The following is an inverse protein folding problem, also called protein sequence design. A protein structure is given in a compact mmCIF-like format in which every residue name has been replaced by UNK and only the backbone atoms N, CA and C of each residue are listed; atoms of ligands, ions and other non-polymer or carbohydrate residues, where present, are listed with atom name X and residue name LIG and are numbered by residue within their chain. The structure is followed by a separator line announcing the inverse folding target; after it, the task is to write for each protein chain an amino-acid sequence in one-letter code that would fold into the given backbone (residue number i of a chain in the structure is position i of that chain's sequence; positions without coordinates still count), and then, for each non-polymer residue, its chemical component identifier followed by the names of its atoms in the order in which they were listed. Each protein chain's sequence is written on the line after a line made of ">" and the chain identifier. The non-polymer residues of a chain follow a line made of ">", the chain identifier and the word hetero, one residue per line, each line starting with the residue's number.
data_IF_260413296749
#
_entry.id   IF_260413296749
#
_cell.length_a   1.000
_cell.length_b   1.000
_cell.length_c   1.000
_cell.angle_alpha   90.00
_cell.angle_beta   90.00
_cell.angle_gamma   90.00
#
_symmetry.space_group_name_H-M   'P 1'
#
loop_
_entity.id
_entity.type
_entity.pdbx_description
1 polymer ?
#
# COMPACT_ATOMS: atom_id res chain seq x y z
N UNK A 1 -14.16 14.94 22.67
CA UNK A 1 -13.44 14.74 22.09
C UNK A 1 -13.66 14.36 21.76
N UNK A 2 -13.55 14.69 21.85
CA UNK A 2 -13.62 14.21 21.78
C UNK A 2 -13.57 13.57 20.67
N UNK A 3 -13.62 13.98 20.75
CA UNK A 3 -13.70 13.62 20.31
C UNK A 3 -14.08 13.17 19.21
N UNK A 4 -14.05 13.39 19.94
CA UNK A 4 -13.65 12.83 18.83
C UNK A 4 -13.94 12.41 18.02
N UNK A 5 -14.15 12.48 18.06
CA UNK A 5 -14.58 12.28 17.85
C UNK A 5 -14.22 11.76 17.25
N UNK A 6 -14.68 11.85 17.35
CA UNK A 6 -14.74 11.48 16.66
C UNK A 6 -14.95 10.76 16.10
N UNK A 7 -15.33 11.01 16.32
CA UNK A 7 -15.80 10.40 16.43
C UNK A 7 -16.08 10.03 15.31
N UNK A 8 -16.18 9.82 16.46
CA UNK A 8 -16.01 9.18 15.51
C UNK A 8 -16.80 8.94 14.48
N UNK A 9 -17.24 8.70 14.23
CA UNK A 9 -17.18 8.15 13.02
C UNK A 9 -16.86 7.33 12.28
N UNK A 10 -16.08 6.90 12.54
CA UNK A 10 -16.16 6.54 11.27
C UNK A 10 -15.66 5.15 11.48
N UNK A 11 -17.30 4.67 12.12
CA UNK A 11 -17.60 3.60 11.89
C UNK A 11 -18.09 3.21 10.72
N UNK A 12 -18.50 4.64 9.84
CA UNK A 12 -18.87 4.33 8.15
C UNK A 12 -17.48 4.80 7.41
N UNK A 13 -17.81 3.81 6.54
CA UNK A 13 -16.49 3.71 5.80
C UNK A 13 -17.02 3.96 4.50
N UNK A 14 -16.67 5.13 3.46
CA UNK A 14 -17.13 5.33 2.07
C UNK A 14 -16.77 3.87 1.47
N UNK A 15 -16.80 3.56 0.31
CA UNK A 15 -16.96 2.64 -0.87
C UNK A 15 -15.17 2.96 -1.52
N UNK A 16 -14.85 4.51 -1.53
CA UNK A 16 -13.69 4.58 -1.65
C UNK A 16 -12.63 4.19 -0.48
N UNK A 17 -12.71 4.65 0.61
CA UNK A 17 -12.29 3.70 1.64
C UNK A 17 -11.80 2.64 2.09
N UNK A 18 -13.20 1.46 1.53
CA UNK A 18 -13.22 0.31 1.52
C UNK A 18 -12.30 -0.41 0.52
N UNK A 19 -12.00 0.73 -0.68
CA UNK A 19 -10.91 0.55 -1.79
C UNK A 19 -9.70 0.16 -1.37
N UNK A 20 -9.46 1.68 -1.04
CA UNK A 20 -8.07 1.70 -0.50
C UNK A 20 -7.82 1.29 0.58
N UNK A 21 -8.43 0.59 1.49
CA UNK A 21 -7.95 -0.96 2.50
C UNK A 21 -7.97 -2.26 1.54
N UNK A 22 -8.79 -2.26 0.79
CA UNK A 22 -8.29 -3.00 0.10
C UNK A 22 -7.15 -3.53 -0.55
N UNK A 23 -6.83 -2.46 -1.30
CA UNK A 23 -5.45 -2.33 -1.78
C UNK A 23 -3.99 -2.54 -0.77
N UNK A 24 -4.57 -1.63 0.36
CA UNK A 24 -3.72 -1.69 1.44
C UNK A 24 -3.13 -3.32 1.65
N UNK A 25 -4.52 -4.03 2.24
CA UNK A 25 -4.46 -5.36 2.87
C UNK A 25 -3.37 -6.14 1.43
N UNK A 26 -3.90 -6.43 0.43
CA UNK A 26 -3.11 -6.78 -0.68
C UNK A 26 -1.14 -6.47 -0.93
N UNK A 27 -1.26 -5.32 -0.43
CA UNK A 27 -0.04 -4.94 -0.50
C UNK A 27 0.90 -5.19 0.51
N UNK A 28 0.16 -5.07 1.65
CA UNK A 28 0.49 -6.06 3.14
C UNK A 28 0.98 -7.47 2.86
N UNK A 29 -0.11 -8.20 2.27
CA UNK A 29 0.29 -9.41 1.55
C UNK A 29 1.43 -9.76 1.07
N UNK A 30 1.51 -8.85 0.08
CA UNK A 30 3.07 -9.17 -0.82
C UNK A 30 3.89 -8.54 -0.36
N UNK A 31 4.06 -7.57 0.69
CA UNK A 31 5.32 -7.07 1.55
C UNK A 31 5.72 -8.36 2.37
N UNK A 32 4.58 -8.79 2.56
CA UNK A 32 4.68 -10.09 3.61
C UNK A 32 5.80 -11.38 3.00
N UNK A 33 5.15 -11.38 1.74
CA UNK A 33 5.96 -12.73 0.78
C UNK A 33 7.03 -11.87 0.49
N UNK A 34 7.31 -10.84 -0.28
CA UNK A 34 8.64 -10.57 -0.41
C UNK A 34 9.83 -10.91 1.04
N UNK A 35 8.93 -10.61 2.35
CA UNK A 35 9.85 -10.03 2.96
C UNK A 35 10.56 -12.06 3.82
N UNK A 36 9.56 -13.02 3.30
CA UNK A 36 9.65 -14.30 3.51
C UNK A 36 10.32 -14.93 2.86
N UNK A 37 10.67 -14.42 1.28
CA UNK A 37 11.38 -15.04 0.16
C UNK A 37 12.53 -14.61 0.06
N UNK A 38 12.83 -13.03 0.30
CA UNK A 38 13.63 -12.00 -0.14
C UNK A 38 14.43 -11.08 1.02
N UNK A 39 14.02 -11.61 1.90
CA UNK A 39 14.24 -10.31 2.83
C UNK A 39 13.71 -8.88 3.44
N UNK A 40 13.85 -8.48 4.47
CA UNK A 40 13.19 -6.75 4.75
C UNK A 40 13.77 -6.05 3.84
N UNK A 41 15.42 -6.33 3.61
CA UNK A 41 15.76 -5.53 2.76
C UNK A 41 15.03 -4.99 1.33
N UNK A 42 14.77 -6.27 0.69
CA UNK A 42 14.41 -6.19 -1.04
C UNK A 42 12.91 -5.46 -0.64
N UNK A 43 12.19 -6.17 0.19
CA UNK A 43 11.03 -5.79 0.62
C UNK A 43 10.99 -4.19 0.33
N UNK A 44 11.55 -3.91 1.17
CA UNK A 44 11.97 -2.02 1.05
C UNK A 44 12.15 -1.24 0.44
N UNK A 45 13.54 -1.83 -0.74
CA UNK A 45 13.75 -1.57 -1.45
C UNK A 45 12.74 -1.53 -2.96
N UNK A 46 12.24 -2.71 -2.75
CA UNK A 46 11.14 -2.77 -4.08
C UNK A 46 10.18 -1.82 -3.75
N UNK A 47 9.21 -2.02 -2.44
CA UNK A 47 8.78 -0.66 -2.42
C UNK A 47 8.34 0.67 -2.47
N UNK A 48 9.96 1.00 -2.22
CA UNK A 48 10.71 2.03 -2.58
C UNK A 48 10.24 2.93 -3.77
N UNK A 49 11.09 2.05 -4.55
CA UNK A 49 11.40 2.02 -5.77
C UNK A 49 9.80 2.20 -6.91
N UNK A 50 8.85 1.05 -6.33
CA UNK A 50 7.65 1.01 -6.71
C UNK A 50 7.03 2.50 -6.64
N UNK A 51 7.70 3.11 -5.30
CA UNK A 51 6.64 4.83 -5.05
C UNK A 51 7.01 5.44 -5.77
N UNK A 52 8.49 5.32 -5.71
CA UNK A 52 9.37 6.50 -6.88
C UNK A 52 8.92 6.16 -8.75
N UNK A 53 8.55 5.07 -9.17
CA UNK A 53 8.22 5.21 -9.80
C UNK A 53 7.11 5.51 -10.88
N UNK A 54 5.84 6.07 -9.67
CA UNK A 54 4.81 6.61 -9.79
C UNK A 54 4.68 8.00 -9.44
N UNK A 55 5.63 8.49 -8.80
CA UNK A 55 5.85 10.02 -8.40
C UNK A 55 6.27 10.22 -9.81
N UNK A 56 7.02 9.65 -10.58
CA UNK A 56 7.90 9.70 -12.26
C UNK A 56 6.80 9.71 -12.93
N UNK A 57 5.96 9.24 -13.18
CA UNK A 57 4.99 8.74 -14.21
C UNK A 57 5.51 7.94 -14.93
N UNK A 58 6.25 6.39 -14.36
CA UNK A 58 7.05 5.17 -14.86
C UNK A 58 6.24 4.14 -14.75
N UNK A 59 6.16 3.16 -15.97
CA UNK A 59 5.84 2.03 -15.00
C UNK A 59 6.69 1.03 -14.70
N UNK A 60 6.29 0.65 -13.58
CA UNK A 60 6.80 -0.04 -12.93
C UNK A 60 7.04 -1.39 -13.11
N UNK A 61 6.84 -1.82 -13.80
CA UNK A 61 6.91 -3.15 -14.52
C UNK A 61 7.91 -3.20 -16.04
N UNK A 62 9.09 -3.85 -15.71
CA UNK A 62 9.69 -3.47 -17.42
C UNK A 62 8.49 -4.01 -18.43
N UNK A 63 8.71 -3.08 -19.62
CA UNK A 63 7.67 -3.52 -20.72
C UNK A 63 8.90 -4.75 -21.37
N UNK A 64 8.51 -5.63 -21.64
CA UNK A 64 8.91 -7.23 -22.32
C UNK A 64 8.64 -7.33 -24.04
N UNK A 65 9.36 -7.58 -24.27
CA UNK A 65 9.00 -7.06 -25.74
C UNK A 65 9.07 -8.49 -26.47
#
# INVERSE_FOLDING_TARGET
>A
MATNNKAAPQTEMTEDDLSKDAFYVQLGELAEAMIAKHGKDFAMGTLLLSARFIAEDKPFTPKRN
#
